data_IF_669934066908
#
_entry.id   IF_669934066908
#
_cell.length_a   1.000
_cell.length_b   1.000
_cell.length_c   1.000
_cell.angle_alpha   90.00
_cell.angle_beta   90.00
_cell.angle_gamma   90.00
#
_symmetry.space_group_name_H-M   'P 1'
#
loop_
_entity.id
_entity.type
_entity.pdbx_description
1 polymer ?
#
# COMPACT_ATOMS: atom_id res chain seq x y z
N UNK A 1 -30.06 28.04 -22.21
CA UNK A 1 -29.02 26.82 -21.26
C UNK A 1 -27.90 26.65 -21.57
N UNK A 2 -26.86 27.24 -20.25
CA UNK A 2 -25.52 27.21 -20.43
C UNK A 2 -25.17 25.99 -19.81
N UNK A 3 -24.26 25.16 -20.34
CA UNK A 3 -23.65 24.18 -20.15
C UNK A 3 -22.47 24.49 -19.65
N UNK A 4 -21.93 24.13 -18.38
CA UNK A 4 -20.79 23.94 -17.89
C UNK A 4 -20.15 22.93 -17.53
N UNK A 5 -18.89 22.64 -18.08
CA UNK A 5 -18.11 21.00 -17.79
C UNK A 5 -18.30 20.52 -16.44
N UNK A 6 -18.23 19.62 -16.56
CA UNK A 6 -17.94 18.85 -15.33
C UNK A 6 -16.55 19.00 -14.81
N UNK A 7 -15.86 19.88 -14.61
CA UNK A 7 -14.39 19.96 -14.13
C UNK A 7 -14.53 19.50 -12.65
N UNK A 8 -14.98 18.68 -11.87
CA UNK A 8 -14.82 18.32 -10.88
C UNK A 8 -13.06 18.69 -10.21
N UNK A 9 -13.12 20.07 -10.39
CA UNK A 9 -12.39 21.06 -9.30
C UNK A 9 -11.67 19.91 -8.27
N UNK A 10 -10.20 19.45 -8.35
CA UNK A 10 -9.12 19.89 -6.97
C UNK A 10 -9.27 20.84 -6.36
N UNK A 11 -9.85 20.66 -5.53
CA UNK A 11 -10.15 21.68 -3.86
C UNK A 11 -8.89 21.36 -3.46
N UNK A 12 -7.39 22.06 -3.30
CA UNK A 12 -6.46 22.87 -2.51
C UNK A 12 -7.22 23.04 -1.10
N UNK A 13 -7.76 22.09 0.08
CA UNK A 13 -7.75 22.51 1.60
C UNK A 13 -6.03 22.34 1.69
N UNK A 14 -5.48 23.43 1.97
CA UNK A 14 -4.42 24.33 2.82
C UNK A 14 -5.40 25.32 3.59
N UNK A 15 -5.35 24.63 4.74
CA UNK A 15 -5.69 25.93 6.27
C UNK A 15 -5.49 24.42 6.95
N UNK A 16 -4.20 24.81 7.67
CA UNK A 16 -3.75 24.91 9.39
C UNK A 16 -5.45 24.20 9.91
N UNK A 17 -4.86 22.75 10.39
CA UNK A 17 -5.54 22.03 12.18
C UNK A 17 -5.57 20.61 11.49
N UNK A 18 -4.88 20.01 12.16
CA UNK A 18 -5.14 18.21 12.49
C UNK A 18 -6.35 18.16 13.07
N UNK A 19 -6.75 17.53 12.32
CA UNK A 19 -7.87 16.71 12.73
C UNK A 19 -7.58 15.45 13.63
N UNK A 20 -7.44 15.34 14.69
CA UNK A 20 -7.49 13.81 15.30
C UNK A 20 -8.49 12.94 14.96
N UNK A 21 -8.22 12.11 13.66
CA UNK A 21 -9.53 10.82 13.70
C UNK A 21 -8.66 10.16 14.86
N UNK A 22 -9.69 9.60 15.78
CA UNK A 22 -10.03 8.56 16.47
C UNK A 22 -8.68 8.07 17.46
N UNK A 23 -8.60 8.95 18.78
CA UNK A 23 -7.70 8.63 19.77
C UNK A 23 -8.36 7.12 20.36
N UNK A 24 -8.06 5.98 19.75
CA UNK A 24 -8.00 4.43 20.75
C UNK A 24 -6.77 4.87 21.51
N UNK A 25 -6.95 4.90 22.81
CA UNK A 25 -6.46 4.73 23.76
C UNK A 25 -5.16 4.70 23.55
N UNK A 26 -3.71 4.77 23.09
CA UNK A 26 -2.88 4.80 23.34
C UNK A 26 -2.71 4.16 24.49
N UNK A 27 -2.16 2.85 24.14
CA UNK A 27 -1.38 2.22 25.01
C UNK A 27 -0.25 2.96 25.53
N UNK A 28 0.06 3.95 27.05
CA UNK A 28 1.07 4.59 27.26
C UNK A 28 2.25 3.75 27.58
N UNK A 29 2.66 3.53 26.84
CA UNK A 29 4.36 2.89 26.39
C UNK A 29 4.98 3.86 25.41
N UNK A 30 4.50 3.65 24.54
CA UNK A 30 5.20 3.49 22.74
C UNK A 30 4.29 4.74 22.00
N UNK A 31 5.15 5.32 21.43
CA UNK A 31 4.03 6.28 20.45
C UNK A 31 5.18 6.86 19.16
N UNK A 32 6.45 5.43 18.83
CA UNK A 32 7.33 5.60 17.69
C UNK A 32 6.54 5.23 16.96
N UNK A 33 6.60 5.54 15.31
CA UNK A 33 5.87 4.68 14.28
C UNK A 33 6.37 3.87 13.79
N UNK A 34 6.63 2.16 13.14
CA UNK A 34 6.63 1.30 12.80
C UNK A 34 7.08 2.15 11.11
N UNK A 35 8.67 1.31 10.93
CA UNK A 35 8.80 1.27 9.47
C UNK A 35 8.50 0.04 8.71
N UNK A 36 8.44 0.64 7.34
CA UNK A 36 7.95 -0.52 6.63
C UNK A 36 8.74 -0.37 5.21
N UNK A 37 9.01 -0.99 4.61
CA UNK A 37 9.14 -1.31 2.80
C UNK A 37 8.54 -2.09 2.27
N UNK A 38 8.18 -2.08 0.85
CA UNK A 38 8.12 -2.97 0.05
C UNK A 38 8.59 -3.43 -0.68
N UNK A 39 9.68 -4.61 -0.50
CA UNK A 39 10.64 -5.08 -1.10
C UNK A 39 10.20 -6.26 -2.35
N UNK A 40 9.16 -6.45 -2.85
CA UNK A 40 8.57 -7.16 -3.80
C UNK A 40 6.85 -6.43 -3.95
N UNK A 41 6.79 -6.02 -5.15
CA UNK A 41 7.75 -6.00 -6.57
C UNK A 41 8.72 -5.34 -6.71
N UNK A 42 10.02 -5.14 -7.19
CA UNK A 42 10.74 -4.27 -6.98
C UNK A 42 10.99 -3.10 -7.92
N UNK A 43 10.89 -1.95 -8.04
CA UNK A 43 10.57 -0.51 -9.00
C UNK A 43 11.00 -1.02 -10.49
N UNK A 44 10.59 -0.88 -11.50
CA UNK A 44 10.83 -0.99 -12.81
C UNK A 44 11.31 -2.32 -13.21
N UNK A 45 10.42 -3.38 -12.77
CA UNK A 45 10.89 -4.41 -13.20
C UNK A 45 9.31 -5.45 -14.06
N UNK A 46 9.84 -6.35 -15.28
CA UNK A 46 8.45 -7.09 -15.94
C UNK A 46 8.76 -8.18 -14.64
N UNK A 47 7.51 -8.74 -14.27
CA UNK A 47 6.47 -9.80 -13.66
C UNK A 47 6.19 -10.86 -14.33
N UNK A 48 6.32 -11.82 -15.13
CA UNK A 48 5.23 -13.05 -15.79
C UNK A 48 5.41 -14.20 -14.33
N UNK A 49 4.44 -14.30 -14.53
CA UNK A 49 3.44 -15.29 -13.30
C UNK A 49 4.67 -15.18 -12.32
N UNK A 50 4.72 -14.12 -11.50
CA UNK A 50 5.26 -14.23 -10.17
C UNK A 50 6.91 -13.95 -10.49
N UNK A 51 7.26 -14.20 -11.78
CA UNK A 51 8.97 -14.55 -11.84
C UNK A 51 9.43 -13.04 -12.58
N UNK A 52 10.15 -12.76 -11.77
CA UNK A 52 10.76 -11.62 -12.19
C UNK A 52 12.02 -11.80 -13.53
N UNK A 53 11.56 -10.78 -14.50
CA UNK A 53 11.90 -11.41 -15.68
C UNK A 53 13.40 -10.57 -16.01
N UNK A 54 13.10 -9.52 -15.96
CA UNK A 54 14.00 -8.15 -16.89
C UNK A 54 13.58 -6.83 -16.18
N UNK A 55 14.62 -6.02 -16.02
CA UNK A 55 14.43 -4.01 -16.20
C UNK A 55 13.42 -3.89 -16.76
N UNK A 56 12.82 -2.81 -16.92
CA UNK A 56 11.98 -1.92 -17.61
C UNK A 56 12.88 -0.73 -17.20
N UNK A 57 12.59 0.18 -18.24
CA UNK A 57 12.89 1.53 -18.63
C UNK A 57 11.44 2.01 -17.87
N UNK A 58 10.88 2.28 -16.52
CA UNK A 58 9.62 2.91 -16.39
C UNK A 58 8.99 2.15 -14.36
N UNK A 59 7.64 2.04 -15.46
CA UNK A 59 7.16 1.34 -13.95
C UNK A 59 7.07 -0.31 -13.90
N UNK A 60 6.71 -0.66 -12.91
CA UNK A 60 6.57 -1.84 -13.01
C UNK A 60 5.68 -3.01 -13.49
N UNK A 61 5.72 -3.77 -14.26
CA UNK A 61 4.74 -5.13 -15.16
C UNK A 61 4.55 -5.97 -14.40
N UNK A 62 3.43 -6.17 -14.61
CA UNK A 62 3.10 -7.67 -13.77
C UNK A 62 1.96 -8.42 -14.91
N UNK A 63 2.08 -9.74 -14.87
CA UNK A 63 1.21 -10.48 -16.28
C UNK A 63 1.18 -11.65 -15.32
N UNK A 64 -0.27 -11.65 -14.88
CA UNK A 64 -0.88 -13.04 -14.24
C UNK A 64 -0.53 -12.68 -12.74
N UNK A 65 -0.37 -13.97 -11.61
CA UNK A 65 -0.06 -13.77 -10.26
C UNK A 65 1.03 -12.90 -9.86
N UNK A 66 0.99 -12.28 -8.94
CA UNK A 66 2.56 -11.59 -7.91
C UNK A 66 2.60 -11.77 -6.78
N UNK A 67 3.24 -12.31 -6.08
CA UNK A 67 3.83 -11.95 -5.03
C UNK A 67 4.33 -10.85 -4.26
N UNK A 68 3.76 -10.46 -3.31
CA UNK A 68 4.15 -8.90 -2.78
C UNK A 68 4.67 -9.12 -1.32
N UNK A 69 5.70 -8.78 -1.12
CA UNK A 69 6.47 -8.73 0.44
C UNK A 69 6.99 -7.22 0.61
N UNK A 70 6.62 -7.78 1.65
CA UNK A 70 6.65 -6.34 2.68
C UNK A 70 7.90 -6.63 3.81
N UNK A 71 8.88 -5.72 4.19
CA UNK A 71 9.68 -5.59 5.45
C UNK A 71 9.37 -5.01 6.62
N UNK A 72 9.35 -4.97 7.96
CA UNK A 72 8.40 -4.23 8.37
C UNK A 72 9.21 -4.24 10.32
N UNK A 73 9.53 -3.59 10.57
CA UNK A 73 9.88 -3.41 12.23
C UNK A 73 9.88 -1.92 13.02
N UNK A 74 9.93 -2.13 13.84
CA UNK A 74 9.67 -1.48 15.30
C UNK A 74 10.33 -2.12 16.16
N UNK A 75 11.18 -0.84 17.36
CA UNK A 75 12.19 -1.49 18.18
C UNK A 75 11.44 -1.45 19.46
N UNK A 76 10.04 -0.89 19.71
CA UNK A 76 9.72 -0.63 21.62
C UNK A 76 8.67 -1.41 21.46
N UNK A 77 7.31 -1.56 20.46
CA UNK A 77 6.35 -2.61 20.72
C UNK A 77 6.41 -3.46 19.52
N UNK A 78 7.29 -3.69 18.67
CA UNK A 78 7.11 -4.94 17.41
C UNK A 78 5.96 -4.32 16.56
N UNK A 79 6.01 -5.58 15.43
CA UNK A 79 4.62 -5.30 14.68
C UNK A 79 3.90 -6.17 15.30
N UNK A 80 2.48 -6.05 15.02
CA UNK A 80 1.77 -6.85 15.04
C UNK A 80 0.85 -7.16 14.52
N UNK A 81 0.71 -6.57 12.58
CA UNK A 81 0.48 -7.01 11.43
C UNK A 81 0.58 -6.13 10.70
N UNK A 82 0.59 -6.76 9.34
CA UNK A 82 0.76 -5.85 7.59
C UNK A 82 -0.90 -6.03 7.21
N UNK A 83 -1.15 -5.02 6.37
CA UNK A 83 -2.48 -5.23 5.63
C UNK A 83 -1.71 -5.12 3.99
N UNK A 84 -2.18 -5.56 3.23
CA UNK A 84 -2.26 -5.31 2.24
C UNK A 84 -3.29 -4.97 1.19
N UNK A 85 -3.24 -3.88 0.45
CA UNK A 85 -4.28 -3.31 0.07
C UNK A 85 -3.84 -3.01 -1.62
N UNK A 86 -4.75 -3.36 -2.64
CA UNK A 86 -5.11 -2.93 -3.68
C UNK A 86 -6.06 -1.71 -4.28
N UNK A 87 -5.41 -0.71 -5.21
CA UNK A 87 -6.23 0.79 -5.29
C UNK A 87 -6.06 0.82 -6.95
N UNK A 88 -6.82 2.11 -7.22
CA UNK A 88 -6.87 2.74 -8.00
C UNK A 88 -7.03 4.39 -7.59
N UNK A 89 -5.67 5.31 -8.10
CA UNK A 89 -6.21 6.68 -7.30
C UNK A 89 -5.97 6.91 -6.03
N UNK A 90 -7.33 6.89 -5.62
CA UNK A 90 -7.91 7.41 -4.02
C UNK A 90 -8.13 6.15 -3.74
N UNK A 91 -8.58 5.57 -4.28
CA UNK A 91 -9.62 4.06 -3.90
C UNK A 91 -8.59 3.16 -3.19
N UNK A 92 -9.50 2.38 -2.32
CA UNK A 92 -8.29 1.11 -2.18
C UNK A 92 -8.97 0.04 -1.68
N UNK A 93 -8.94 -1.34 -1.36
CA UNK A 93 -9.70 -2.08 -0.84
C UNK A 93 -8.35 -2.98 -0.17
N UNK A 94 -8.99 -3.53 1.08
CA UNK A 94 -8.69 -4.73 2.26
C UNK A 94 -8.08 -6.05 1.47
N UNK A 95 -6.81 -6.20 1.31
CA UNK A 95 -6.95 -7.72 0.62
C UNK A 95 -6.65 -8.84 1.70
N UNK A 96 -5.54 -8.43 1.99
CA UNK A 96 -5.01 -9.32 2.83
C UNK A 96 -4.25 -8.49 4.50
N UNK A 97 -4.44 -9.68 5.24
CA UNK A 97 -3.78 -9.07 6.62
C UNK A 97 -3.11 -10.52 7.28
N UNK A 98 -1.59 -10.22 6.99
CA UNK A 98 -0.91 -10.77 7.49
C UNK A 98 -0.02 -10.30 9.13
N UNK A 99 0.54 -11.36 10.27
CA UNK A 99 0.63 -11.22 11.53
C UNK A 99 1.74 -11.76 11.73
N UNK A 100 2.22 -12.20 10.57
CA UNK A 100 3.74 -13.05 11.11
C UNK A 100 4.56 -12.71 9.86
N UNK A 101 6.03 -12.33 10.61
CA UNK A 101 7.02 -12.27 9.60
C UNK A 101 7.64 -13.63 8.20
N UNK A 102 8.18 -13.81 7.46
CA UNK A 102 8.09 -12.71 6.06
C UNK A 102 6.57 -12.25 5.98
N UNK A 103 6.05 -10.71 5.83
CA UNK A 103 5.13 -10.37 5.47
C UNK A 103 4.34 -10.47 3.95
N UNK A 104 3.90 -11.48 3.44
CA UNK A 104 3.98 -11.68 2.07
C UNK A 104 2.42 -12.30 1.56
N UNK A 105 1.79 -11.57 0.34
CA UNK A 105 0.94 -11.67 0.21
C UNK A 105 0.85 -12.31 -1.57
N UNK A 106 -0.18 -12.95 -2.30
CA UNK A 106 -0.06 -13.35 -3.47
C UNK A 106 -1.32 -12.80 -3.71
N UNK A 107 -1.11 -11.78 -4.74
CA UNK A 107 -2.24 -11.19 -5.77
C UNK A 107 -2.53 -11.95 -6.75
N UNK A 108 -3.81 -13.13 -6.65
CA UNK A 108 -4.46 -13.64 -7.28
C UNK A 108 -4.95 -13.43 -7.79
N UNK A 109 -5.66 -13.60 -9.30
CA UNK A 109 -6.44 -13.30 -9.93
C UNK A 109 -6.58 -11.42 -11.51
N UNK A 110 -7.59 -12.50 -11.92
CA UNK A 110 -7.64 -11.47 -13.31
C UNK A 110 -8.60 -10.14 -13.39
N UNK A 111 -9.53 -10.18 -12.27
CA UNK A 111 -10.23 -8.13 -12.00
C UNK A 111 -9.42 -7.24 -12.13
N UNK A 112 -8.56 -7.32 -11.65
CA UNK A 112 -7.44 -5.88 -11.65
C UNK A 112 -6.53 -5.14 -12.39
N UNK A 113 -6.58 -6.11 -13.88
CA UNK A 113 -5.92 -5.07 -14.99
C UNK A 113 -5.96 -3.45 -14.64
N UNK A 114 -5.10 -3.07 -15.41
CA UNK A 114 -4.55 -1.71 -15.67
C UNK A 114 -3.57 -1.24 -14.63
N UNK A 115 -3.39 0.53 -14.60
CA UNK A 115 -2.64 1.36 -13.38
C UNK A 115 -3.28 0.84 -11.96
N UNK A 116 -2.83 0.09 -10.99
CA UNK A 116 -2.88 0.01 -9.77
C UNK A 116 -1.71 0.55 -8.85
N UNK A 117 -2.23 0.51 -7.40
CA UNK A 117 -1.44 1.03 -6.13
C UNK A 117 -1.31 -0.25 -5.36
N UNK A 118 -0.23 -0.84 -4.88
CA UNK A 118 -0.41 -1.62 -4.09
C UNK A 118 0.21 -0.81 -2.60
N UNK A 119 -0.36 -1.31 -1.55
CA UNK A 119 0.53 -0.56 -0.19
C UNK A 119 0.28 -1.89 0.87
N UNK A 120 1.60 -1.99 1.43
CA UNK A 120 1.73 -2.16 2.95
C UNK A 120 1.40 -1.42 3.94
N UNK A 121 0.13 -1.45 4.69
CA UNK A 121 0.11 -0.62 6.06
C UNK A 121 0.00 -1.43 7.17
N UNK A 122 1.33 -0.94 7.80
CA UNK A 122 1.81 -1.83 8.95
C UNK A 122 1.15 -1.07 10.55
N UNK A 123 0.73 -2.10 10.96
CA UNK A 123 0.69 -1.59 12.67
C UNK A 123 1.40 -1.99 13.63
N UNK A 124 1.75 -1.55 14.57
CA UNK A 124 2.89 -2.29 15.95
C UNK A 124 1.69 -2.43 16.69
N UNK A 125 2.59 -3.14 17.97
CA UNK A 125 1.88 -3.42 18.98
C UNK A 125 1.49 -2.53 20.54
N UNK A 126 1.19 -1.14 19.87
CA UNK A 126 0.74 -0.28 20.84
C UNK A 126 -0.34 0.83 19.80
N UNK A 127 -0.39 0.58 18.48
CA UNK A 127 -1.37 1.12 18.04
C UNK A 127 -0.90 2.08 17.18
N UNK A 128 0.43 2.23 17.15
CA UNK A 128 0.85 3.08 15.85
C UNK A 128 1.02 2.46 14.63
N UNK A 129 1.17 3.99 13.52
CA UNK A 129 0.64 3.17 11.94
C UNK A 129 1.76 3.59 10.96
N UNK A 130 2.36 3.05 10.17
CA UNK A 130 3.33 3.31 8.49
C UNK A 130 2.51 2.85 7.91
N UNK A 131 2.80 3.37 6.44
CA UNK A 131 2.72 2.42 4.87
C UNK A 131 3.42 2.79 3.90
N UNK A 132 4.03 1.78 2.86
CA UNK A 132 4.65 1.93 2.08
C UNK A 132 3.44 2.03 0.47
N UNK A 133 4.20 2.57 -0.10
CA UNK A 133 2.96 2.29 -1.74
C UNK A 133 4.16 2.33 -2.38
N UNK A 134 3.29 1.66 -3.72
CA UNK A 134 4.06 1.29 -4.85
C UNK A 134 3.18 1.29 -6.07
N UNK A 135 3.08 1.94 -7.07
CA UNK A 135 2.58 2.27 -8.67
C UNK A 135 3.00 0.99 -9.56
N UNK A 136 1.94 0.20 -10.27
CA UNK A 136 2.29 -0.74 -11.21
C UNK A 136 1.08 -0.95 -11.83
N UNK A 137 1.67 -1.69 -13.39
CA UNK A 137 0.53 -2.08 -14.41
C UNK A 137 0.43 -3.34 -14.02
N UNK A 138 -0.56 -4.16 -13.63
CA UNK A 138 -1.17 -4.99 -13.76
C UNK A 138 -2.14 -5.67 -15.22
N UNK A 139 -1.63 -6.99 -15.48
CA UNK A 139 -2.27 -7.42 -16.57
C UNK A 139 -2.52 -8.70 -16.75
N UNK A 140 -3.59 -8.66 -16.29
CA UNK A 140 -4.32 -10.08 -15.85
C UNK A 140 -4.14 -10.46 -14.17
#
# INVERSE_FOLDING_TARGET
MKQYPVVAVCILFLLSGAIPLGAHAARAGDSTAPEVSLERPVDGRLYLFDRDVMPLEGRTVSIGDLTITADAWDEESGIDRVEFWIGFGCHGEKRFTDTAAPYEWTWTGHSSAGIRKIRAYVFDGAGNEAFAEQELIKIF
#
